data_IF_241707863496
#
_entry.id   IF_241707863496
#
_cell.length_a   1.000
_cell.length_b   1.000
_cell.length_c   1.000
_cell.angle_alpha   90.00
_cell.angle_beta   90.00
_cell.angle_gamma   90.00
#
_symmetry.space_group_name_H-M   'P 1'
#
loop_
_entity.id
_entity.type
_entity.pdbx_description
1 polymer ?
#
# COMPACT_ATOMS: atom_id res chain seq x y z
N UNK A 1 33.24 14.54 26.58
CA UNK A 1 32.07 14.50 27.08
C UNK A 1 30.95 14.95 25.75
N UNK A 2 31.18 16.02 25.13
CA UNK A 2 30.03 16.44 24.33
C UNK A 2 30.24 15.38 22.86
N UNK A 3 31.37 14.27 22.40
CA UNK A 3 31.36 13.73 21.49
C UNK A 3 30.60 12.47 21.50
N UNK A 4 30.39 11.77 22.88
CA UNK A 4 29.67 10.70 23.16
C UNK A 4 28.15 10.89 23.28
N UNK A 5 28.13 12.47 23.96
CA UNK A 5 26.38 12.14 23.30
C UNK A 5 26.00 12.68 22.18
N UNK A 6 26.69 13.48 21.34
CA UNK A 6 26.37 13.41 20.03
C UNK A 6 25.97 12.00 19.33
N UNK A 7 27.27 11.02 19.79
CA UNK A 7 27.33 9.31 18.88
C UNK A 7 26.31 8.83 19.39
N UNK A 8 25.55 9.46 20.48
CA UNK A 8 24.48 8.65 21.22
C UNK A 8 23.00 8.78 20.32
N UNK A 9 22.90 10.37 20.45
CA UNK A 9 21.47 11.13 19.46
C UNK A 9 21.86 10.60 18.76
N UNK A 10 22.88 10.67 17.39
CA UNK A 10 23.08 10.07 16.00
C UNK A 10 22.24 8.62 16.23
N UNK A 11 23.07 7.91 16.90
CA UNK A 11 22.74 6.42 16.51
C UNK A 11 21.17 5.77 16.78
N UNK A 12 20.66 6.75 18.09
CA UNK A 12 19.24 6.47 18.96
C UNK A 12 18.17 7.12 17.57
N UNK A 13 18.67 7.84 17.11
CA UNK A 13 17.86 8.74 15.50
C UNK A 13 17.64 7.60 14.88
N UNK A 14 18.78 7.05 13.89
CA UNK A 14 18.60 5.81 13.38
C UNK A 14 17.98 4.71 13.39
N UNK A 15 17.97 4.31 14.63
CA UNK A 15 17.71 3.24 14.80
C UNK A 15 15.58 3.71 15.31
N UNK A 16 15.51 4.23 15.92
CA UNK A 16 14.19 4.79 15.75
C UNK A 16 13.58 5.00 14.55
N UNK A 17 14.48 5.62 12.92
CA UNK A 17 14.00 5.64 11.87
C UNK A 17 14.23 4.32 11.50
N UNK A 18 14.78 3.96 11.31
CA UNK A 18 14.75 2.18 10.65
C UNK A 18 13.83 1.23 11.56
N UNK A 19 13.32 1.35 12.73
CA UNK A 19 12.21 0.98 13.31
C UNK A 19 11.03 1.41 13.08
N UNK A 20 10.44 2.76 12.26
CA UNK A 20 9.16 3.56 11.68
C UNK A 20 9.27 3.19 10.40
N UNK A 21 10.43 2.80 9.51
CA UNK A 21 9.93 2.89 8.14
C UNK A 21 9.74 1.04 7.91
N UNK A 22 10.67 0.19 8.99
CA UNK A 22 10.33 -1.29 8.97
C UNK A 22 8.84 -1.92 9.51
N UNK A 23 8.01 -0.35 9.80
CA UNK A 23 6.62 -0.71 10.29
C UNK A 23 6.66 -1.67 12.00
N UNK A 24 7.74 -1.36 12.93
CA UNK A 24 8.46 -2.28 13.83
C UNK A 24 7.35 -0.96 14.89
N UNK A 25 7.68 0.07 14.59
CA UNK A 25 6.91 1.36 15.45
C UNK A 25 6.24 1.83 14.00
N UNK A 26 4.94 2.12 14.91
CA UNK A 26 3.92 2.53 13.90
C UNK A 26 3.34 3.63 15.45
N UNK A 27 3.86 4.91 15.18
CA UNK A 27 3.55 6.05 16.35
C UNK A 27 2.04 6.88 16.00
N UNK A 28 1.21 6.31 16.40
CA UNK A 28 -0.35 6.84 16.58
C UNK A 28 -0.25 7.57 17.55
N UNK A 29 -0.01 8.53 17.69
CA UNK A 29 -0.12 9.66 18.63
C UNK A 29 -1.47 10.09 18.88
N UNK A 30 -2.23 10.31 17.42
CA UNK A 30 -3.40 11.17 17.51
C UNK A 30 -3.30 12.63 17.64
N UNK A 31 -1.60 13.52 17.90
CA UNK A 31 -1.80 15.20 18.28
C UNK A 31 -1.18 15.39 17.03
N UNK A 32 -2.43 16.39 16.36
CA UNK A 32 -1.61 17.25 14.67
C UNK A 32 -1.95 16.34 14.00
N UNK A 33 -2.90 15.34 14.06
CA UNK A 33 -2.65 14.73 12.77
C UNK A 33 -3.33 15.67 11.39
N UNK A 34 -2.42 15.62 10.58
CA UNK A 34 -3.15 15.91 8.75
C UNK A 34 -2.96 14.77 8.02
N UNK A 35 -3.80 15.46 7.41
CA UNK A 35 -4.41 14.53 6.18
C UNK A 35 -4.08 14.71 5.01
N UNK A 36 -3.23 13.54 3.93
CA UNK A 36 -2.88 14.05 2.54
C UNK A 36 -3.75 12.74 1.67
N UNK A 37 -4.25 13.74 0.32
CA UNK A 37 -4.75 12.74 -0.72
C UNK A 37 -3.34 11.94 -0.90
N UNK A 38 -3.84 10.71 -1.50
CA UNK A 38 -3.23 9.42 -2.10
C UNK A 38 -4.17 9.70 -3.71
N UNK A 39 -3.37 9.72 -4.82
CA UNK A 39 -3.82 9.47 -5.73
C UNK A 39 -4.63 11.08 -6.17
N UNK A 40 -5.70 10.84 -7.38
CA UNK A 40 -5.81 9.53 -7.83
C UNK A 40 -5.57 9.61 -9.39
N UNK A 41 -5.09 7.73 -9.11
CA UNK A 41 -4.11 7.51 -10.63
C UNK A 41 -5.49 6.63 -11.51
N UNK A 42 -5.51 7.12 -12.47
CA UNK A 42 -6.66 6.37 -13.62
C UNK A 42 -5.48 5.47 -14.09
N UNK A 43 -6.24 4.56 -14.52
CA UNK A 43 -5.52 3.81 -15.63
C UNK A 43 -6.62 2.80 -16.00
N UNK A 44 -6.54 2.98 -17.90
CA UNK A 44 -7.53 1.76 -19.07
C UNK A 44 -6.84 0.64 -19.32
N UNK A 45 -7.44 -0.42 -18.86
CA UNK A 45 -7.17 -1.86 -19.27
C UNK A 45 -8.06 -2.68 -19.94
N UNK A 46 -7.56 -2.82 -21.26
CA UNK A 46 -8.29 -3.57 -22.20
C UNK A 46 -8.84 -5.39 -21.79
N UNK A 47 -9.46 -5.38 -20.84
CA UNK A 47 -10.09 -6.32 -20.41
C UNK A 47 -11.02 -6.52 -19.45
N UNK A 48 -12.29 -7.55 -19.62
CA UNK A 48 -13.26 -7.08 -18.68
C UNK A 48 -13.09 -7.10 -17.02
N UNK A 49 -14.22 -6.39 -16.56
CA UNK A 49 -13.88 -5.89 -14.99
C UNK A 49 -13.74 -7.29 -14.14
N UNK A 50 -14.62 -8.32 -14.69
CA UNK A 50 -14.42 -9.28 -13.57
C UNK A 50 -12.80 -9.81 -13.66
N UNK A 51 -12.00 -9.92 -14.71
CA UNK A 51 -10.78 -10.31 -14.65
C UNK A 51 -9.97 -9.36 -14.06
N UNK A 52 -9.90 -7.86 -14.50
CA UNK A 52 -8.76 -7.30 -13.50
C UNK A 52 -9.33 -7.26 -11.94
N UNK A 53 -10.40 -7.51 -11.91
CA UNK A 53 -10.50 -7.82 -10.05
C UNK A 53 -10.08 -9.11 -9.94
N UNK A 54 -10.66 -10.26 -10.56
CA UNK A 54 -9.39 -11.61 -10.03
C UNK A 54 -7.91 -11.44 -10.04
N UNK A 55 -7.44 -10.50 -11.48
CA UNK A 55 -6.09 -10.21 -10.94
C UNK A 55 -5.57 -9.76 -9.78
N UNK A 56 -6.41 -8.48 -9.55
CA UNK A 56 -5.99 -7.87 -7.84
C UNK A 56 -6.74 -8.56 -6.70
N UNK A 57 -7.21 -9.30 -6.95
CA UNK A 57 -7.61 -10.16 -5.58
C UNK A 57 -6.94 -11.87 -5.39
N UNK A 58 -7.11 -12.14 -6.28
CA UNK A 58 -6.24 -13.74 -6.48
C UNK A 58 -5.12 -13.79 -5.58
N UNK A 59 -3.82 -12.46 -5.53
CA UNK A 59 -3.25 -12.97 -4.48
C UNK A 59 -3.50 -12.77 -2.78
N UNK A 60 -4.65 -12.16 -2.80
CA UNK A 60 -5.35 -12.77 -1.62
C UNK A 60 -6.30 -13.55 -1.17
N UNK A 61 -7.02 -13.56 -1.99
CA UNK A 61 -8.21 -14.86 -2.02
C UNK A 61 -7.46 -16.55 -2.39
N UNK A 62 -6.64 -16.15 -3.17
CA UNK A 62 -6.11 -17.52 -3.93
C UNK A 62 -4.62 -18.06 -2.73
N UNK A 63 -3.99 -18.89 -3.90
CA UNK A 63 -2.93 -18.94 -3.78
C UNK A 63 -1.93 -18.06 -4.06
N UNK A 64 -1.30 -17.34 -3.62
CA UNK A 64 -0.34 -16.22 -3.15
C UNK A 64 0.74 -16.71 -4.43
N UNK A 65 1.02 -16.04 -5.86
CA UNK A 65 1.67 -16.51 -6.86
C UNK A 65 3.43 -16.35 -6.48
N UNK A 66 4.64 -17.15 -6.86
CA UNK A 66 6.07 -17.83 -6.58
C UNK A 66 6.24 -15.96 -6.31
N UNK A 67 6.03 -14.89 -7.16
CA UNK A 67 6.77 -14.01 -7.79
C UNK A 67 6.55 -12.95 -6.98
N UNK A 68 4.92 -13.14 -6.07
CA UNK A 68 5.05 -12.15 -4.91
C UNK A 68 5.29 -12.98 -4.03
N UNK A 69 5.38 -14.06 -3.43
CA UNK A 69 5.98 -14.20 -1.81
C UNK A 69 6.70 -13.77 -0.87
N UNK A 70 7.23 -12.89 -1.35
CA UNK A 70 8.60 -12.19 -1.13
C UNK A 70 7.68 -10.46 -0.36
N UNK A 71 6.82 -10.33 -1.50
CA UNK A 71 6.16 -9.10 -1.35
C UNK A 71 4.75 -8.59 -0.47
N UNK A 72 4.10 -10.10 -0.31
CA UNK A 72 2.81 -10.06 0.06
C UNK A 72 2.94 -11.63 0.90
N UNK A 73 2.47 -11.40 2.39
CA UNK A 73 2.44 -12.32 3.36
C UNK A 73 0.39 -12.43 3.58
N UNK A 74 -0.36 -13.21 3.70
CA UNK A 74 -1.19 -13.40 3.49
C UNK A 74 -1.61 -13.78 5.30
N UNK A 75 -1.65 -13.04 6.23
CA UNK A 75 -1.92 -13.37 7.62
C UNK A 75 -2.77 -14.37 8.41
N UNK A 76 -4.29 -13.79 7.60
CA UNK A 76 -5.56 -13.98 8.16
C UNK A 76 -6.69 -14.10 7.19
N UNK A 77 -7.37 -15.22 6.83
CA UNK A 77 -8.70 -14.65 5.94
C UNK A 77 -9.85 -15.22 6.78
N UNK A 78 -10.78 -13.84 6.75
CA UNK A 78 -11.73 -13.85 7.39
C UNK A 78 -12.96 -14.30 6.14
N UNK A 79 -14.39 -14.02 6.62
CA UNK A 79 -15.57 -14.21 5.34
C UNK A 79 -15.39 -12.70 4.38
N UNK A 80 -15.38 -11.70 4.77
CA UNK A 80 -15.01 -11.04 3.97
C UNK A 80 -14.06 -9.60 3.98
N UNK A 81 -12.88 -10.08 4.88
CA UNK A 81 -11.87 -9.23 4.76
C UNK A 81 -10.69 -10.10 4.94
N UNK A 82 -9.48 -9.53 4.50
CA UNK A 82 -7.77 -10.54 4.62
C UNK A 82 -6.90 -9.08 5.02
N UNK A 83 -6.37 -9.85 6.43
CA UNK A 83 -5.38 -9.60 7.00
C UNK A 83 -3.91 -9.75 5.79
N UNK A 84 -2.68 -8.95 5.69
CA UNK A 84 -2.10 -9.45 4.49
C UNK A 84 -0.84 -8.47 5.24
N UNK A 85 0.22 -8.27 4.99
CA UNK A 85 1.19 -7.93 4.99
C UNK A 85 2.06 -7.76 3.71
N UNK A 86 2.56 -6.43 3.48
CA UNK A 86 3.09 -6.33 2.64
C UNK A 86 4.73 -6.14 2.67
N UNK A 87 5.65 -5.93 1.74
CA UNK A 87 6.75 -6.40 1.66
C UNK A 87 7.44 -5.17 0.49
N UNK A 88 7.91 -3.26 1.38
CA UNK A 88 8.64 -2.99 0.16
C UNK A 88 9.55 -2.02 0.17
N UNK A 89 11.00 -2.27 -0.58
CA UNK A 89 11.88 -1.61 0.11
C UNK A 89 12.05 -0.36 -0.59
N UNK A 90 12.01 0.20 0.77
CA UNK A 90 11.91 1.79 0.97
C UNK A 90 13.50 1.95 1.77
N UNK A 91 13.96 3.10 0.64
CA UNK A 91 15.45 3.84 1.61
C UNK A 91 16.67 3.00 2.41
N UNK A 92 16.70 1.97 1.41
CA UNK A 92 17.54 0.87 1.35
C UNK A 92 17.32 0.10 2.65
N UNK A 93 15.81 -0.02 3.41
CA UNK A 93 15.38 -1.02 4.17
C UNK A 93 14.02 -1.58 3.35
N UNK A 94 13.57 -3.03 4.19
CA UNK A 94 12.40 -3.30 3.88
C UNK A 94 11.45 -2.65 4.62
N UNK A 95 10.58 -2.08 4.16
CA UNK A 95 9.42 -1.98 4.73
C UNK A 95 8.25 -2.75 4.95
N UNK A 96 7.45 -2.75 5.84
CA UNK A 96 6.81 -3.61 6.26
C UNK A 96 5.78 -3.02 6.50
N UNK A 97 4.05 -3.10 5.68
CA UNK A 97 2.97 -2.97 6.10
C UNK A 97 1.82 -4.24 6.20
N UNK A 98 0.99 -3.83 7.26
CA UNK A 98 -0.04 -4.79 7.58
C UNK A 98 -1.35 -4.13 7.48
N UNK A 99 -1.94 -4.66 6.20
CA UNK A 99 -3.14 -3.67 6.07
C UNK A 99 -4.47 -4.90 5.69
N UNK A 100 -5.70 -4.19 6.40
CA UNK A 100 -6.82 -4.91 5.82
C UNK A 100 -7.34 -4.95 4.25
N UNK A 101 -7.52 -5.79 3.76
CA UNK A 101 -8.20 -5.80 2.38
C UNK A 101 -9.29 -6.12 2.40
N UNK A 102 -10.71 -5.62 1.98
CA UNK A 102 -11.47 -5.91 1.75
C UNK A 102 -12.10 -5.94 0.03
N UNK A 103 -12.80 -6.76 -0.08
CA UNK A 103 -13.52 -7.00 -1.21
C UNK A 103 -15.08 -7.08 -1.55
N UNK A 104 -15.21 -5.82 -2.65
CA UNK A 104 -17.06 -5.78 -3.21
C UNK A 104 -16.80 -6.42 -4.77
N UNK A 105 -17.01 -7.86 -4.91
CA UNK A 105 -16.98 -7.69 -6.54
C UNK A 105 -18.18 -7.35 -7.28
N UNK A 106 -17.65 -7.08 -8.62
CA UNK A 106 -16.72 -6.92 -9.10
C UNK A 106 -16.11 -5.53 -8.86
N UNK A 107 -16.30 -4.46 -8.00
CA UNK A 107 -16.46 -2.92 -8.16
C UNK A 107 -15.57 -2.32 -8.00
N UNK A 108 -14.78 -3.25 -6.41
CA UNK A 108 -14.20 -2.49 -5.63
C UNK A 108 -13.19 -3.12 -4.55
N UNK A 109 -11.65 -2.88 -4.76
CA UNK A 109 -11.31 -3.10 -3.29
C UNK A 109 -10.86 -2.25 -2.36
N UNK A 110 -10.76 -2.17 -0.80
CA UNK A 110 -10.06 -1.29 0.15
C UNK A 110 -9.41 -1.73 0.59
N UNK A 111 -8.53 -1.17 0.67
CA UNK A 111 -7.33 -1.77 1.62
C UNK A 111 -6.87 -0.34 2.69
N UNK A 112 -7.10 -0.65 4.05
CA UNK A 112 -6.96 -0.19 5.32
C UNK A 112 -5.25 -0.57 6.04
N UNK A 113 -4.50 0.44 6.21
CA UNK A 113 -3.21 -0.10 7.00
C UNK A 113 -3.61 -0.15 8.67
N UNK A 114 -3.48 -1.30 9.47
CA UNK A 114 -3.63 -1.25 11.01
C UNK A 114 -1.74 -1.29 10.92
N UNK A 115 -0.80 -1.37 10.44
CA UNK A 115 0.72 -1.02 10.66
C UNK A 115 1.51 -0.96 9.56
N UNK A 116 2.30 0.45 10.35
CA UNK A 116 3.00 0.49 8.95
C UNK A 116 3.87 1.88 9.54
N UNK A 117 4.27 2.71 8.03
CA UNK A 117 5.37 3.71 8.48
C UNK A 117 4.31 5.23 8.97
N UNK A 118 3.29 5.36 9.18
CA UNK A 118 2.40 5.92 9.28
C UNK A 118 1.07 5.21 10.09
N UNK A 119 0.68 6.39 10.68
CA UNK A 119 -0.85 6.09 11.58
C UNK A 119 -2.28 5.71 10.54
N UNK A 120 -2.11 6.12 9.53
CA UNK A 120 -3.56 6.51 8.63
C UNK A 120 -3.14 6.15 7.26
N UNK A 121 -3.69 5.20 6.66
CA UNK A 121 -3.69 5.01 5.31
C UNK A 121 -5.24 4.66 5.06
N UNK A 122 -6.16 4.74 3.88
CA UNK A 122 -7.15 4.11 3.57
C UNK A 122 -7.34 4.56 1.72
N UNK A 123 -7.25 3.37 1.33
CA UNK A 123 -7.25 3.12 -0.20
C UNK A 123 -8.20 2.23 -0.53
N UNK A 124 -8.68 2.98 -2.11
CA UNK A 124 -9.95 2.29 -2.75
C UNK A 124 -9.44 2.07 -4.33
N UNK A 125 -8.94 0.55 -4.77
CA UNK A 125 -9.34 0.79 -5.92
C UNK A 125 -10.99 -0.12 -6.48
N UNK A 126 -11.15 1.21 -7.69
CA UNK A 126 -12.44 1.16 -8.25
C UNK A 126 -12.55 0.58 -9.23
N UNK A 127 -13.34 0.18 -10.06
CA UNK A 127 -13.28 -0.64 -11.14
C UNK A 127 -14.54 -0.61 -11.75
N UNK A 128 -14.82 0.48 -13.13
CA UNK A 128 -15.72 0.71 -13.80
C UNK A 128 -15.84 0.34 -15.19
N UNK A 129 -16.54 -0.64 -15.28
CA UNK A 129 -16.63 -1.33 -16.53
C UNK A 129 -17.16 -0.24 -18.20
N UNK A 130 -16.22 -0.32 -19.23
CA UNK A 130 -16.37 0.02 -20.31
C UNK A 130 -16.61 -0.80 -20.83
N UNK A 131 -17.11 -0.08 -22.64
CA UNK A 131 -17.20 -0.78 -23.60
C UNK A 131 -16.00 -1.69 -23.96
N UNK A 132 -15.83 -3.28 -23.54
CA UNK A 132 -14.86 -3.99 -23.71
C UNK A 132 -13.25 -3.71 -22.85
N UNK A 133 -13.27 -2.69 -21.89
CA UNK A 133 -12.74 -2.21 -21.28
C UNK A 133 -12.79 -2.15 -19.88
N UNK A 134 -11.86 -1.76 -19.00
CA UNK A 134 -12.50 -1.42 -17.58
C UNK A 134 -11.49 0.03 -17.04
N UNK A 135 -11.96 0.88 -16.53
CA UNK A 135 -11.36 1.86 -15.81
C UNK A 135 -10.81 1.43 -14.35
N UNK A 136 -9.68 1.49 -14.21
CA UNK A 136 -9.44 1.10 -13.15
C UNK A 136 -8.90 2.56 -12.14
N UNK A 137 -9.06 2.87 -11.26
CA UNK A 137 -9.10 4.59 -10.52
C UNK A 137 -8.77 3.65 -8.74
N UNK A 138 -7.25 4.45 -8.64
CA UNK A 138 -6.71 4.37 -6.96
C UNK A 138 -7.05 5.50 -6.71
N UNK A 139 -7.78 5.80 -5.99
CA UNK A 139 -7.77 7.01 -4.50
C UNK A 139 -7.79 6.21 -3.23
N UNK A 140 -7.25 7.98 -2.38
CA UNK A 140 -6.93 7.50 -0.87
C UNK A 140 -6.67 8.54 -0.19
N UNK A 141 -6.17 8.41 1.06
CA UNK A 141 -5.57 9.26 1.95
C UNK A 141 -4.90 8.94 2.93
N UNK A 142 -3.59 9.50 3.58
CA UNK A 142 -2.53 9.54 4.54
C UNK A 142 -2.74 10.29 5.43
N UNK A 143 -2.66 9.50 6.52
CA UNK A 143 -2.81 10.25 8.08
C UNK A 143 -1.22 10.77 7.94
N UNK A 144 -0.70 11.65 8.82
CA UNK A 144 0.37 11.53 10.14
C UNK A 144 0.25 12.56 11.29
N UNK A 145 0.82 12.43 12.42
CA UNK A 145 0.86 13.28 13.17
C UNK A 145 1.88 14.07 13.61
N UNK A 146 1.99 15.00 14.27
CA UNK A 146 2.65 16.29 14.80
C UNK A 146 2.99 17.08 13.79
N UNK A 147 1.90 17.72 13.68
CA UNK A 147 1.98 18.97 12.65
C UNK A 147 2.17 19.09 11.41
N UNK A 148 3.65 19.84 11.84
CA UNK A 148 4.92 20.26 9.83
C UNK A 148 5.80 18.97 9.76
N UNK A 149 6.15 18.54 11.02
CA UNK A 149 7.58 17.41 10.85
C UNK A 149 6.80 15.61 10.49
N UNK A 150 5.58 15.98 10.85
CA UNK A 150 4.66 14.76 10.78
C UNK A 150 4.14 14.73 8.87
N UNK A 151 3.43 15.99 8.38
CA UNK A 151 3.31 16.42 6.95
C UNK A 151 4.55 16.14 6.45
N UNK A 152 5.70 16.60 6.60
CA UNK A 152 7.04 16.18 5.56
C UNK A 152 7.14 15.04 5.73
N UNK A 153 7.23 13.94 6.62
CA UNK A 153 7.68 12.55 6.81
C UNK A 153 6.45 11.81 6.25
N UNK A 154 4.90 12.51 6.36
CA UNK A 154 3.85 11.99 5.00
C UNK A 154 4.13 12.27 3.90
N UNK A 155 4.63 13.44 3.26
CA UNK A 155 5.16 13.55 2.15
C UNK A 155 6.22 12.26 1.46
N UNK A 156 7.01 12.34 2.26
CA UNK A 156 7.94 11.06 1.73
C UNK A 156 7.91 9.96 1.61
N UNK A 157 7.06 9.58 2.71
CA UNK A 157 6.06 8.27 2.79
C UNK A 157 4.84 8.05 1.26
N UNK A 158 4.51 8.81 1.35
CA UNK A 158 3.33 9.33 -0.29
C UNK A 158 4.10 8.72 -1.19
N UNK A 159 4.99 9.72 -1.46
CA UNK A 159 5.51 9.33 -3.03
C UNK A 159 6.35 8.24 -3.10
N UNK A 160 6.73 7.80 -2.03
CA UNK A 160 7.55 5.94 -1.85
C UNK A 160 5.73 5.47 -2.33
N UNK A 161 5.07 5.23 -1.87
CA UNK A 161 3.49 4.88 -1.66
C UNK A 161 3.29 4.58 -3.13
N UNK A 162 2.73 6.06 -3.14
CA UNK A 162 1.75 6.15 -5.04
C UNK A 162 3.17 5.64 -6.20
N UNK A 163 4.21 5.47 -6.35
CA UNK A 163 5.31 4.93 -6.92
C UNK A 163 4.88 3.57 -6.72
N UNK A 164 4.81 2.71 -5.81
CA UNK A 164 4.59 1.37 -5.75
C UNK A 164 3.59 0.92 -6.03
N UNK A 165 2.18 1.73 -5.84
CA UNK A 165 1.00 1.74 -6.41
C UNK A 165 0.91 1.34 -7.71
N UNK A 166 1.12 2.44 -8.52
CA UNK A 166 1.38 2.85 -9.80
C UNK A 166 2.09 1.50 -10.52
N UNK A 167 3.18 1.22 -10.13
CA UNK A 167 4.14 -0.04 -10.48
C UNK A 167 3.18 -1.33 -10.25
N UNK A 168 2.59 -1.49 -9.41
CA UNK A 168 1.40 -2.50 -9.34
C UNK A 168 0.55 -2.54 -9.99
N UNK A 169 -0.35 -1.47 -10.40
CA UNK A 169 -1.27 -1.04 -11.47
C UNK A 169 -1.20 -1.60 -12.45
N UNK A 170 0.42 -1.10 -12.76
CA UNK A 170 1.34 -1.59 -13.99
C UNK A 170 1.20 -3.02 -13.98
N UNK A 171 1.50 -3.82 -13.11
CA UNK A 171 1.31 -5.34 -13.77
C UNK A 171 0.11 -5.55 -13.44
N UNK A 172 -0.35 -5.21 -12.56
CA UNK A 172 -2.50 -5.82 -12.71
C UNK A 172 -2.90 -5.37 -14.50
N UNK A 173 -2.41 -4.52 -14.69
CA UNK A 173 -2.29 -3.88 -16.19
C UNK A 173 -2.14 -5.28 -17.63
N UNK A 174 -0.59 -5.56 -17.35
CA UNK A 174 -0.07 -6.50 -18.12
C UNK A 174 -0.84 -7.91 -18.07
N UNK A 175 -1.00 -8.23 -16.44
CA UNK A 175 -1.56 -9.79 -16.75
C UNK A 175 -3.04 -9.85 -16.99
N UNK A 176 -3.64 -8.68 -16.44
CA UNK A 176 -5.38 -8.80 -16.85
C UNK A 176 -5.60 -8.84 -18.68
N UNK A 177 -4.27 -7.83 -19.19
CA UNK A 177 -5.02 -7.83 -20.73
C UNK A 177 -4.32 -8.86 -21.24
N UNK A 178 -3.25 -9.93 -20.59
CA UNK A 178 -2.56 -10.99 -21.27
C UNK A 178 -3.95 -12.27 -20.56
N UNK A 179 -4.23 -12.02 -19.56
CA UNK A 179 -5.56 -13.06 -19.15
C UNK A 179 -6.90 -13.09 -20.45
N UNK A 180 -7.05 -11.55 -20.96
CA UNK A 180 -8.50 -11.74 -21.87
C UNK A 180 -7.63 -11.55 -23.27
N UNK A 181 -6.53 -12.01 -23.77
CA UNK A 181 -6.18 -11.78 -24.82
C UNK A 181 -6.55 -13.74 -25.48
N UNK A 182 -7.66 -13.38 -26.68
CA UNK A 182 -7.90 -14.25 -27.58
C UNK A 182 -6.90 -15.54 -27.54
N UNK A 183 -7.19 -16.79 -27.17
CA UNK A 183 -6.16 -17.94 -27.44
C UNK A 183 -6.28 -18.56 -29.10
#
# INVERSE_FOLDING_TARGET
MRIRALAWVTGGGILLWALVVRGSLAPDLGIGRRYRRLGPLTLRIAAPREVVFEVVSSPYLGRTPRALDRKLDVLERGEDVVLAAHHTRAYGLTATTVETVRFEPPDRVHFRLVRGPVPHVLETFELRALEGETELEYAGELGTDLWLPGSLWGAAVARTWEATVASSLDAVRAEAERRAAPR
#
